data_IF_973849847619
#
_entry.id   IF_973849847619
#
_cell.length_a   1.000
_cell.length_b   1.000
_cell.length_c   1.000
_cell.angle_alpha   90.00
_cell.angle_beta   90.00
_cell.angle_gamma   90.00
#
_symmetry.space_group_name_H-M   'P 1'
#
loop_
_entity.id
_entity.type
_entity.pdbx_description
1 polymer ?
#
# COMPACT_ATOMS: atom_id res chain seq x y z
N UNK A 1 -12.72 -16.66 -0.90
CA UNK A 1 -12.68 -15.82 -1.15
C UNK A 1 -11.68 -14.82 0.01
N UNK A 2 -10.22 -14.42 -0.60
CA UNK A 2 -9.18 -15.07 0.26
C UNK A 2 -9.08 -13.14 0.98
N UNK A 3 -8.77 -13.53 2.25
CA UNK A 3 -7.94 -11.63 2.98
C UNK A 3 -6.60 -11.80 2.34
N UNK A 4 -7.02 -9.89 2.47
CA UNK A 4 -5.42 -9.16 2.14
C UNK A 4 -4.39 -9.80 2.82
N UNK A 5 -4.61 -8.73 4.26
CA UNK A 5 -4.14 -8.93 5.36
C UNK A 5 -5.26 -9.79 6.69
N UNK A 6 -4.82 -10.29 7.43
CA UNK A 6 -5.67 -10.12 8.88
C UNK A 6 -4.94 -10.74 10.00
N UNK A 7 -5.91 -10.25 11.28
CA UNK A 7 -4.78 -10.03 12.87
C UNK A 7 -5.88 -11.94 13.28
N UNK A 8 -5.38 -12.78 13.58
CA UNK A 8 -6.11 -13.69 14.07
C UNK A 8 -5.41 -14.20 15.73
N UNK A 9 -6.24 -14.78 16.85
CA UNK A 9 -6.02 -15.03 17.68
C UNK A 9 -6.21 -16.25 18.04
N UNK A 10 -5.60 -17.08 18.65
CA UNK A 10 -5.83 -18.90 19.13
C UNK A 10 -6.37 -18.74 20.93
N UNK A 11 -6.93 -19.65 21.00
CA UNK A 11 -7.88 -19.40 22.59
C UNK A 11 -7.17 -19.60 23.39
N UNK A 12 -5.68 -19.72 23.07
CA UNK A 12 -4.62 -19.61 24.33
C UNK A 12 -4.05 -18.20 24.35
N UNK A 13 -4.83 -17.08 23.62
CA UNK A 13 -4.39 -15.51 23.50
C UNK A 13 -3.38 -15.18 22.82
N UNK A 14 -2.63 -15.90 22.05
CA UNK A 14 -1.25 -15.72 20.79
C UNK A 14 -2.37 -15.05 19.85
N UNK A 15 -1.20 -14.75 19.44
CA UNK A 15 -1.29 -13.57 17.88
C UNK A 15 -0.79 -13.65 17.03
N UNK A 16 -1.37 -13.97 15.79
CA UNK A 16 -0.64 -14.18 14.29
C UNK A 16 -0.94 -12.94 13.07
N UNK A 17 -0.17 -12.80 12.32
CA UNK A 17 -1.09 -11.91 11.64
C UNK A 17 -0.77 -12.46 10.44
N UNK A 18 -2.02 -13.05 9.24
CA UNK A 18 -1.88 -13.66 8.16
C UNK A 18 -1.98 -12.72 7.05
N UNK A 19 -0.94 -12.80 6.47
CA UNK A 19 -0.71 -11.81 5.15
C UNK A 19 -0.75 -12.69 3.98
N UNK A 20 -1.58 -12.64 2.89
CA UNK A 20 -1.34 -12.71 1.24
C UNK A 20 -0.20 -12.62 0.61
N UNK A 21 0.45 -13.46 0.41
CA UNK A 21 1.64 -13.64 -0.41
C UNK A 21 1.31 -13.07 -1.90
N UNK A 22 0.14 -13.25 -2.54
CA UNK A 22 -0.15 -12.58 -3.74
C UNK A 22 -0.41 -11.18 -3.54
N UNK A 23 -0.46 -10.38 -2.23
CA UNK A 23 -0.45 -9.05 -2.15
C UNK A 23 0.48 -8.56 -2.49
N UNK A 24 1.66 -9.59 -1.50
CA UNK A 24 2.84 -9.10 -1.26
C UNK A 24 3.59 -8.93 -3.03
N UNK A 25 3.11 -9.41 -3.90
CA UNK A 25 3.47 -9.54 -5.00
C UNK A 25 2.65 -8.57 -6.36
N UNK A 26 1.66 -8.19 -5.46
CA UNK A 26 0.72 -7.21 -5.95
C UNK A 26 1.35 -5.83 -6.03
N UNK A 27 1.98 -5.40 -4.71
CA UNK A 27 2.76 -4.54 -4.48
C UNK A 27 3.87 -3.87 -5.01
N UNK A 28 4.39 -5.45 -4.67
CA UNK A 28 5.74 -5.34 -5.57
C UNK A 28 6.32 -5.20 -7.14
N UNK A 29 5.06 -5.73 -8.13
CA UNK A 29 4.79 -5.36 -9.32
C UNK A 29 4.05 -3.68 -9.64
N UNK A 30 3.13 -3.25 -8.95
CA UNK A 30 2.71 -2.20 -8.74
C UNK A 30 3.46 -1.35 -8.46
N UNK A 31 4.72 -1.43 -7.45
CA UNK A 31 5.16 -0.42 -7.29
C UNK A 31 6.52 0.12 -8.17
N UNK A 32 6.74 -0.77 -9.03
CA UNK A 32 7.39 -0.74 -10.62
C UNK A 32 6.93 -0.30 -11.88
N UNK A 33 5.58 -0.55 -12.04
CA UNK A 33 5.24 0.33 -12.93
C UNK A 33 4.83 1.63 -12.41
N UNK A 34 4.18 1.71 -10.97
CA UNK A 34 3.72 2.99 -10.69
C UNK A 34 5.42 4.49 -10.48
N UNK A 35 6.50 3.63 -10.21
CA UNK A 35 7.85 4.70 -10.48
C UNK A 35 8.07 4.80 -11.94
N UNK A 36 7.51 4.17 -13.08
CA UNK A 36 7.98 4.41 -14.21
C UNK A 36 6.56 4.62 -14.99
N UNK A 37 5.44 4.97 -14.78
CA UNK A 37 4.36 5.04 -15.32
C UNK A 37 4.56 6.58 -16.17
N UNK A 38 5.23 7.92 -15.87
CA UNK A 38 5.48 8.64 -16.37
C UNK A 38 7.08 9.01 -17.09
N UNK A 39 7.41 7.82 -16.88
CA UNK A 39 9.08 8.00 -17.23
C UNK A 39 9.57 6.64 -18.23
N UNK A 40 8.46 5.69 -18.51
CA UNK A 40 8.62 4.48 -19.37
C UNK A 40 10.24 4.36 -20.19
N UNK A 41 10.75 4.95 -20.42
CA UNK A 41 12.54 5.06 -21.20
C UNK A 41 13.13 4.46 -19.55
N UNK A 42 12.46 4.27 -18.29
CA UNK A 42 13.65 3.83 -16.73
C UNK A 42 13.15 2.20 -17.07
N UNK A 43 12.65 1.51 -17.58
CA UNK A 43 12.05 0.27 -17.82
C UNK A 43 13.48 -0.58 -18.71
N UNK A 44 14.11 -1.28 -18.31
CA UNK A 44 15.31 -1.87 -19.04
C UNK A 44 14.77 -3.36 -19.54
N UNK A 45 13.85 -3.66 -18.34
CA UNK A 45 13.63 -4.95 -19.13
C UNK A 45 11.74 -5.35 -19.37
N UNK A 46 11.21 -6.03 -20.11
CA UNK A 46 10.06 -6.51 -19.71
C UNK A 46 9.99 -7.55 -20.60
N UNK A 47 9.11 -8.44 -19.91
CA UNK A 47 9.06 -9.75 -20.53
C UNK A 47 8.02 -10.14 -21.71
N UNK A 48 7.16 -9.03 -21.79
CA UNK A 48 6.45 -8.92 -22.69
C UNK A 48 6.59 -8.54 -23.99
N UNK A 49 7.71 -7.33 -23.98
CA UNK A 49 7.97 -6.71 -24.88
C UNK A 49 9.96 -6.81 -24.28
N UNK A 50 10.26 -7.92 -25.58
CA UNK A 50 11.57 -8.13 -25.61
C UNK A 50 12.83 -7.09 -26.51
N UNK A 51 11.92 -7.21 -27.33
CA UNK A 51 12.80 -5.97 -28.52
C UNK A 51 12.19 -4.75 -28.75
N UNK A 52 11.24 -3.95 -27.91
CA UNK A 52 10.11 -2.79 -27.89
C UNK A 52 10.58 -2.10 -26.67
N UNK A 53 10.71 -0.43 -26.92
CA UNK A 53 10.69 0.43 -25.69
C UNK A 53 9.17 -0.20 -24.95
N UNK A 54 9.11 0.22 -23.97
CA UNK A 54 7.64 0.17 -23.47
C UNK A 54 7.54 1.33 -23.42
N UNK A 55 5.86 1.79 -23.02
CA UNK A 55 5.26 2.76 -23.28
C UNK A 55 4.42 3.10 -22.08
N UNK A 56 4.15 4.43 -21.72
CA UNK A 56 3.10 4.10 -20.92
C UNK A 56 2.03 3.98 -21.31
N UNK A 57 1.54 3.78 -22.32
CA UNK A 57 0.35 3.13 -22.70
C UNK A 57 0.25 1.11 -22.61
N UNK A 58 1.52 0.98 -22.32
CA UNK A 58 1.45 -0.81 -21.93
C UNK A 58 1.60 -0.29 -20.93
N UNK A 59 2.59 -0.01 -19.76
CA UNK A 59 2.57 0.58 -18.33
C UNK A 59 0.97 1.04 -17.69
N UNK A 60 -0.16 1.08 -18.45
CA UNK A 60 -1.57 1.09 -18.07
C UNK A 60 -2.08 -0.03 -18.12
N UNK A 61 -1.75 -0.66 -19.55
CA UNK A 61 -2.38 -2.07 -19.68
C UNK A 61 -1.80 -2.99 -18.53
N UNK A 62 -0.69 -3.08 -18.47
CA UNK A 62 -0.28 -3.53 -17.28
C UNK A 62 -0.73 -3.46 -16.01
N UNK A 63 -0.69 -2.41 -15.71
CA UNK A 63 -1.44 -2.00 -14.09
C UNK A 63 -3.05 -2.37 -14.71
N UNK A 64 -3.47 -2.47 -14.90
CA UNK A 64 -5.15 -3.15 -15.43
C UNK A 64 -5.20 -4.57 -15.78
N UNK A 65 -3.84 -5.42 -15.74
CA UNK A 65 -3.98 -6.82 -16.28
C UNK A 65 -4.03 -7.54 -14.71
N UNK A 66 -2.73 -6.27 -13.62
CA UNK A 66 -2.27 -6.96 -12.53
C UNK A 66 -3.41 -7.09 -11.85
N UNK A 67 -4.42 -5.43 -11.92
CA UNK A 67 -5.27 -5.34 -11.15
C UNK A 67 -6.63 -6.53 -11.39
N UNK A 68 -6.88 -6.58 -12.45
CA UNK A 68 -8.02 -7.73 -12.60
C UNK A 68 -7.56 -9.08 -12.53
N UNK A 69 -6.29 -9.73 -12.41
CA UNK A 69 -5.59 -10.90 -12.22
C UNK A 69 -5.77 -11.41 -10.84
N UNK A 70 -5.40 -10.01 -10.15
CA UNK A 70 -5.38 -10.19 -8.57
C UNK A 70 -6.87 -10.01 -7.72
N UNK A 71 -7.65 -9.15 -8.54
CA UNK A 71 -9.29 -9.33 -7.91
C UNK A 71 -9.63 -10.87 -8.69
N UNK A 72 -9.43 -11.31 -9.46
CA UNK A 72 -10.26 -12.72 -9.90
C UNK A 72 -9.37 -13.82 -9.25
N UNK A 73 -7.96 -13.84 -9.11
CA UNK A 73 -7.27 -15.22 -8.50
C UNK A 73 -6.59 -15.07 -7.74
N UNK A 74 -6.62 -13.84 -6.76
CA UNK A 74 -5.56 -13.81 -5.18
C UNK A 74 -4.68 -13.60 -5.95
N UNK A 75 -3.61 -13.59 -6.96
CA UNK A 75 -2.40 -13.87 -7.57
C UNK A 75 -2.54 -12.68 -8.94
N UNK A 76 -1.22 -11.70 -8.72
CA UNK A 76 -0.76 -10.73 -9.83
C UNK A 76 -0.21 -10.82 -10.88
N UNK A 77 -1.10 -11.13 -11.84
CA UNK A 77 -0.67 -11.79 -13.05
C UNK A 77 -0.25 -11.01 -14.14
N UNK A 78 0.96 -10.84 -15.27
CA UNK A 78 1.49 -9.94 -16.00
C UNK A 78 2.97 -10.08 -16.03
N UNK A 79 3.42 -8.79 -16.78
CA UNK A 79 4.51 -8.75 -17.06
C UNK A 79 5.74 -8.66 -15.99
N UNK A 80 7.05 -9.45 -16.03
CA UNK A 80 8.20 -9.42 -15.35
C UNK A 80 8.92 -8.20 -15.56
N UNK A 81 8.58 -6.89 -14.56
CA UNK A 81 9.44 -5.23 -15.54
C UNK A 81 10.67 -5.34 -14.29
N UNK A 82 11.87 -5.25 -15.09
CA UNK A 82 13.21 -4.84 -14.33
C UNK A 82 12.87 -2.84 -14.75
N UNK A 83 13.05 -1.97 -13.25
CA UNK A 83 13.22 -0.91 -13.58
C UNK A 83 14.89 -0.60 -13.62
N UNK A 84 15.47 0.75 -14.37
CA UNK A 84 16.89 1.37 -14.12
C UNK A 84 17.37 1.13 -12.75
N UNK A 85 18.42 1.04 -12.67
CA UNK A 85 19.34 1.09 -11.39
C UNK A 85 19.14 2.06 -10.34
N UNK A 86 19.28 3.32 -11.16
CA UNK A 86 19.01 4.45 -10.22
C UNK A 86 17.59 5.05 -9.42
N UNK A 87 16.92 4.20 -10.07
CA UNK A 87 15.34 3.82 -9.28
C UNK A 87 15.72 2.69 -7.83
N UNK A 88 16.41 1.92 -8.44
CA UNK A 88 16.21 0.71 -6.63
C UNK A 88 16.11 0.89 -5.83
N UNK A 89 16.84 2.00 -5.22
CA UNK A 89 17.24 2.81 -4.08
C UNK A 89 15.36 3.02 -3.44
N UNK A 90 14.86 4.27 -4.48
CA UNK A 90 13.58 4.06 -4.05
C UNK A 90 12.34 3.09 -4.21
N UNK A 91 12.79 2.11 -5.24
CA UNK A 91 11.60 1.23 -5.26
C UNK A 91 11.75 0.59 -3.96
N UNK A 92 12.72 0.47 -3.35
CA UNK A 92 13.00 -0.77 -1.92
C UNK A 92 12.67 0.77 -0.97
N UNK A 93 12.83 1.55 -0.93
CA UNK A 93 12.06 2.26 0.23
C UNK A 93 10.41 2.41 -0.10
N UNK A 94 9.44 2.33 -0.81
CA UNK A 94 8.48 2.59 -1.78
C UNK A 94 8.00 1.18 -1.41
N UNK A 95 8.71 0.14 -1.81
CA UNK A 95 8.02 -1.13 -1.24
C UNK A 95 7.59 -1.81 0.08
N UNK A 96 9.20 -1.36 0.90
CA UNK A 96 9.51 -1.47 2.43
C UNK A 96 8.69 -0.63 3.35
N UNK A 97 7.94 0.65 2.98
CA UNK A 97 6.85 0.93 3.62
C UNK A 97 6.05 0.73 3.22
N UNK A 98 5.37 0.12 2.03
CA UNK A 98 4.05 -0.38 1.80
C UNK A 98 3.63 -1.41 2.67
N UNK A 99 4.58 -2.77 2.38
CA UNK A 99 4.54 -3.86 3.24
C UNK A 99 4.40 -3.68 4.71
N UNK A 100 5.51 -2.64 5.30
CA UNK A 100 5.62 -1.96 6.46
C UNK A 100 4.14 -1.81 7.16
N UNK A 101 3.61 -1.29 6.12
CA UNK A 101 2.40 -0.43 6.41
C UNK A 101 0.74 -1.40 6.62
N UNK A 102 1.32 -2.21 6.08
CA UNK A 102 0.04 -3.36 5.97
C UNK A 102 0.03 -4.17 6.53
N UNK A 103 1.60 -4.60 7.43
CA UNK A 103 1.82 -5.12 8.84
C UNK A 103 1.24 -4.55 10.26
N UNK A 104 1.85 -3.22 9.74
CA UNK A 104 1.23 -2.50 11.10
C UNK A 104 -0.22 -2.20 11.25
N UNK A 105 -0.75 -1.94 10.44
CA UNK A 105 -2.11 -1.90 9.71
C UNK A 105 -2.66 -3.35 10.98
N UNK A 106 -2.63 -4.18 10.48
CA UNK A 106 -2.87 -5.32 11.27
C UNK A 106 -2.67 -5.61 12.81
N UNK A 107 -1.36 -4.81 13.33
CA UNK A 107 -0.95 -5.23 14.39
C UNK A 107 -1.72 -3.77 14.99
N UNK A 108 -1.82 -2.93 14.55
CA UNK A 108 -2.76 -1.58 15.34
C UNK A 108 -4.21 -2.11 15.65
N UNK A 109 -4.82 -3.16 14.70
CA UNK A 109 -6.58 -3.18 15.15
C UNK A 109 -6.30 -4.43 16.40
N UNK A 110 -4.89 -5.08 16.32
CA UNK A 110 -4.55 -5.58 17.54
C UNK A 110 -4.31 -5.26 18.71
N UNK A 111 -3.32 -3.70 18.89
CA UNK A 111 -3.11 -2.79 19.74
C UNK A 111 -4.47 -2.14 20.52
N UNK A 112 -5.38 -1.89 19.69
CA UNK A 112 -6.47 -1.24 19.46
C UNK A 112 -7.69 -2.42 20.41
N UNK A 113 -7.51 -3.31 20.65
CA UNK A 113 -8.17 -4.50 21.10
C UNK A 113 -9.89 -4.69 19.99
N UNK A 114 -9.73 -4.51 18.96
CA UNK A 114 -11.19 -4.32 18.08
C UNK A 114 -11.51 -5.69 17.54
N UNK A 115 -10.68 -6.92 18.19
CA UNK A 115 -11.07 -8.34 18.11
C UNK A 115 -11.36 -8.86 19.15
N UNK A 116 -12.11 -8.12 20.28
CA UNK A 116 -12.14 -8.45 21.75
C UNK A 116 -13.36 -9.71 21.83
N UNK A 117 -13.92 -9.75 20.84
CA UNK A 117 -14.67 -11.13 20.64
C UNK A 117 -13.85 -12.40 19.77
N UNK A 118 -13.66 -13.29 20.29
CA UNK A 118 -13.37 -14.53 19.37
C UNK A 118 -13.95 -14.76 18.16
N UNK A 119 -13.28 -14.98 17.12
CA UNK A 119 -13.78 -16.24 16.17
C UNK A 119 -12.45 -17.21 15.65
N UNK A 120 -12.63 -17.90 16.17
CA UNK A 120 -13.32 -19.34 16.20
C UNK A 120 -13.20 -19.23 14.14
N UNK A 121 -12.18 -19.90 13.66
CA UNK A 121 -12.04 -20.79 12.66
C UNK A 121 -12.03 -20.21 11.02
N UNK A 122 -10.59 -19.82 10.96
CA UNK A 122 -10.56 -19.04 9.34
C UNK A 122 -11.48 -19.00 8.58
N UNK A 123 -12.31 -20.38 8.68
CA UNK A 123 -13.46 -20.91 7.53
C UNK A 123 -14.65 -20.53 7.88
N UNK A 124 -14.75 -19.51 9.11
CA UNK A 124 -16.07 -19.75 9.00
C UNK A 124 -16.17 -18.13 9.76
N UNK A 125 -15.40 -17.36 10.11
CA UNK A 125 -15.26 -15.82 10.15
C UNK A 125 -16.29 -15.35 9.38
N UNK A 126 -17.72 -15.07 9.82
CA UNK A 126 -18.36 -14.37 9.14
C UNK A 126 -17.84 -13.12 9.08
N UNK A 127 -17.98 -12.39 7.28
CA UNK A 127 -18.26 -11.45 6.67
C UNK A 127 -19.61 -11.02 7.18
N UNK A 128 -20.07 -10.60 7.95
CA UNK A 128 -21.12 -9.87 8.58
C UNK A 128 -20.56 -9.05 9.83
N UNK A 129 -20.29 -7.64 9.47
CA UNK A 129 -20.36 -6.52 10.65
C UNK A 129 -19.63 -5.61 9.85
N UNK A 130 -20.67 -5.03 8.80
CA UNK A 130 -20.33 -3.84 7.89
C UNK A 130 -21.27 -2.67 8.47
N UNK A 131 -20.44 -1.05 8.45
CA UNK A 131 -21.13 -0.10 9.33
C UNK A 131 -20.08 1.48 10.14
N UNK A 132 -20.87 2.29 9.73
CA UNK A 132 -19.85 3.00 10.76
C UNK A 132 -19.00 3.03 12.06
N UNK A 133 -19.28 2.30 12.23
CA UNK A 133 -17.90 1.77 13.76
C UNK A 133 -17.37 0.77 13.48
N UNK A 134 -17.07 0.17 12.10
CA UNK A 134 -16.13 -0.33 11.34
C UNK A 134 -15.41 0.42 11.23
N UNK A 135 -15.80 1.91 10.11
CA UNK A 135 -14.73 2.58 9.75
C UNK A 135 -14.18 3.52 10.57
N UNK A 136 -14.09 3.38 11.85
CA UNK A 136 -13.73 4.11 12.99
C UNK A 136 -12.66 3.79 13.58
N UNK A 137 -13.14 2.28 13.58
CA UNK A 137 -11.81 1.32 13.78
C UNK A 137 -10.29 1.28 13.22
N UNK A 138 -10.76 1.28 11.86
CA UNK A 138 -10.26 1.33 10.16
C UNK A 138 -9.58 2.19 10.07
N UNK A 139 -10.13 3.37 10.30
CA UNK A 139 -9.08 4.65 10.71
C UNK A 139 -8.08 4.83 11.86
N UNK A 140 -8.34 4.55 13.11
CA UNK A 140 -7.94 3.99 14.59
C UNK A 140 -6.52 3.45 14.10
N UNK A 141 -6.60 2.38 13.44
CA UNK A 141 -5.51 1.08 12.91
C UNK A 141 -4.80 1.86 12.00
N UNK A 142 -4.98 2.83 10.79
CA UNK A 142 -4.80 3.83 10.03
C UNK A 142 -3.26 4.49 10.62
N UNK A 143 -4.28 5.24 11.54
CA UNK A 143 -3.16 6.41 12.31
C UNK A 143 -2.26 5.47 13.32
N UNK A 144 -2.81 4.64 14.25
CA UNK A 144 -1.54 4.19 14.99
C UNK A 144 -0.38 3.27 13.82
N UNK A 145 -0.74 2.82 12.77
CA UNK A 145 -0.25 2.50 11.54
C UNK A 145 1.05 3.11 11.06
N UNK A 146 0.58 4.10 11.00
CA UNK A 146 1.41 5.44 10.57
C UNK A 146 2.66 5.81 11.34
N UNK A 147 2.25 5.84 12.83
CA UNK A 147 3.26 6.12 13.47
C UNK A 147 4.03 4.91 13.95
N UNK A 148 3.73 3.60 13.76
CA UNK A 148 4.80 2.65 14.58
C UNK A 148 5.57 2.46 12.76
N UNK A 149 5.07 2.94 11.66
CA UNK A 149 5.67 3.05 10.53
C UNK A 149 6.66 4.02 10.56
N UNK A 150 6.45 5.42 10.89
CA UNK A 150 7.39 6.49 11.27
C UNK A 150 8.46 6.25 11.92
N UNK A 151 7.88 5.34 12.98
CA UNK A 151 9.01 5.15 14.26
C UNK A 151 10.03 4.31 13.59
N UNK A 152 9.65 2.97 13.13
CA UNK A 152 10.17 2.20 12.46
C UNK A 152 11.60 2.57 11.52
N UNK A 153 10.74 3.46 10.85
CA UNK A 153 11.91 3.83 9.59
C UNK A 153 12.45 5.16 10.39
N UNK A 154 12.52 5.44 11.05
CA UNK A 154 13.51 6.55 12.29
C UNK A 154 14.13 5.81 12.57
N UNK A 155 13.91 4.72 12.90
CA UNK A 155 15.32 3.67 13.77
C UNK A 155 15.92 3.15 12.62
N UNK A 156 15.23 2.62 11.60
CA UNK A 156 16.60 1.74 10.82
C UNK A 156 17.20 2.71 9.91
N UNK A 157 16.80 4.21 9.68
CA UNK A 157 17.47 5.00 8.83
C UNK A 157 18.21 6.18 9.36
N UNK A 158 17.97 6.49 10.59
CA UNK A 158 19.09 7.31 11.35
C UNK A 158 18.46 9.05 11.44
N UNK A 159 17.38 9.26 11.00
CA UNK A 159 17.07 11.08 10.63
C UNK A 159 15.53 10.62 10.65
N UNK A 160 14.82 12.14 11.04
CA UNK A 160 14.00 12.42 10.97
C UNK A 160 13.02 12.48 9.53
N UNK A 161 12.77 11.15 9.10
CA UNK A 161 12.44 11.00 8.05
C UNK A 161 10.85 11.43 7.64
N UNK A 162 11.53 12.09 6.59
CA UNK A 162 10.48 12.90 6.17
C UNK A 162 8.78 12.50 6.01
N UNK A 163 8.29 12.44 7.54
CA UNK A 163 6.72 12.08 7.00
C UNK A 163 5.74 12.12 6.50
N UNK A 164 6.01 13.48 5.50
CA UNK A 164 5.80 13.66 3.67
C UNK A 164 6.36 12.65 2.83
N UNK A 165 6.98 12.49 2.99
CA UNK A 165 7.99 10.94 2.23
C UNK A 165 6.86 9.50 2.45
N UNK A 166 6.61 9.50 3.59
CA UNK A 166 5.91 8.12 3.94
C UNK A 166 4.33 8.87 3.91
N UNK A 167 4.03 9.83 3.83
CA UNK A 167 1.99 10.17 3.74
C UNK A 167 2.22 10.12 2.13
N UNK A 168 3.34 10.31 1.54
CA UNK A 168 2.90 10.49 -0.14
C UNK A 168 2.85 8.67 -0.25
N UNK A 169 4.15 7.80 -0.09
CA UNK A 169 4.23 6.56 -0.10
C UNK A 169 2.93 6.07 0.34
N UNK A 170 2.34 6.28 1.34
CA UNK A 170 1.21 5.30 1.78
C UNK A 170 0.02 6.20 1.07
N UNK A 171 -0.26 6.96 0.50
CA UNK A 171 -1.18 7.60 -0.39
C UNK A 171 -1.36 6.58 -1.65
N UNK A 172 -0.41 6.96 -2.44
CA UNK A 172 0.28 5.69 -3.55
C UNK A 172 -0.31 4.61 -3.34
N UNK A 173 0.17 3.78 -1.84
CA UNK A 173 -0.65 2.75 -1.56
C UNK A 173 -1.82 2.40 -1.68
N UNK A 174 -2.63 3.37 -0.76
CA UNK A 174 -4.08 3.67 -1.10
C UNK A 174 -4.64 3.39 -2.51
N UNK A 175 -4.37 4.60 -3.13
CA UNK A 175 -4.56 4.03 -4.63
C UNK A 175 -4.96 2.82 -5.09
N UNK A 176 -3.59 1.95 -4.93
CA UNK A 176 -3.54 1.12 -5.59
C UNK A 176 -4.41 0.29 -4.81
N UNK A 177 -4.31 -0.31 -3.51
CA UNK A 177 -5.40 -0.85 -3.00
C UNK A 177 -7.22 -0.52 -3.29
N UNK A 178 -7.21 1.03 -3.98
CA UNK A 178 -8.65 1.26 -3.91
C UNK A 178 -8.82 0.99 -5.52
N UNK A 179 -7.54 0.44 -6.34
CA UNK A 179 -7.94 -0.45 -7.63
C UNK A 179 -8.00 -1.95 -7.27
N UNK A 180 -8.07 -2.44 -6.38
CA UNK A 180 -8.31 -3.80 -6.10
C UNK A 180 -9.54 -3.66 -5.38
N UNK A 181 -9.91 -3.28 -3.89
CA UNK A 181 -11.03 -3.45 -3.81
C UNK A 181 -12.54 -2.72 -4.77
N UNK A 182 -12.29 -2.32 -5.70
CA UNK A 182 -13.55 -1.62 -6.23
C UNK A 182 -14.12 -0.78 -5.52
N UNK A 183 -13.37 0.29 -4.72
CA UNK A 183 -14.07 1.40 -3.97
C UNK A 183 -15.46 1.32 -3.99
N UNK A 184 -16.35 1.10 -4.69
CA UNK A 184 -18.02 1.18 -4.88
C UNK A 184 -18.46 -0.31 -3.71
N UNK A 185 -17.58 -0.93 -3.50
CA UNK A 185 -17.75 -2.42 -2.87
C UNK A 185 -17.58 -2.85 -2.11
N UNK A 186 -16.42 -2.33 -1.44
CA UNK A 186 -15.87 -2.88 0.16
C UNK A 186 -16.82 -2.33 1.37
N UNK A 187 -17.12 -3.52 1.57
CA UNK A 187 -18.14 -3.19 2.71
C UNK A 187 -17.41 -3.12 4.42
N UNK A 188 -16.06 -3.62 4.54
CA UNK A 188 -16.04 -3.32 5.73
C UNK A 188 -14.59 -2.37 5.72
N UNK A 189 -13.67 -1.68 4.57
CA UNK A 189 -12.83 -1.20 4.84
C UNK A 189 -13.23 0.38 4.00
N UNK A 190 -12.88 1.49 4.60
CA UNK A 190 -13.61 2.81 3.88
C UNK A 190 -12.46 3.14 2.57
N UNK A 191 -13.10 3.82 1.57
CA UNK A 191 -12.38 3.65 0.21
C UNK A 191 -10.78 4.91 0.14
N UNK A 192 -9.81 4.12 -0.21
CA UNK A 192 -8.57 4.82 0.47
C UNK A 192 -8.22 6.29 0.25
N UNK A 193 -8.83 6.91 -0.92
CA UNK A 193 -9.27 8.08 -0.78
C UNK A 193 -9.17 9.24 0.85
N UNK A 194 -10.69 8.38 1.44
CA UNK A 194 -11.37 8.95 2.77
C UNK A 194 -9.88 8.63 3.61
N UNK A 195 -9.52 7.27 3.47
CA UNK A 195 -8.20 7.31 4.61
C UNK A 195 -7.21 8.08 4.82
N UNK A 196 -6.51 7.95 3.66
CA UNK A 196 -5.79 9.83 3.38
C UNK A 196 -6.15 10.36 3.28
N UNK A 197 -7.21 10.94 3.76
CA UNK A 197 -7.66 12.41 3.98
C UNK A 197 -7.86 12.74 5.49
N UNK A 198 -8.66 11.79 6.23
CA UNK A 198 -8.19 11.51 7.72
C UNK A 198 -6.71 11.44 8.54
N UNK A 199 -6.02 10.80 7.69
CA UNK A 199 -4.16 10.98 7.82
C UNK A 199 -3.81 12.26 7.94
N UNK A 200 -4.31 12.79 7.11
CA UNK A 200 -3.79 14.08 6.53
C UNK A 200 -4.46 14.95 7.65
N UNK A 201 -5.52 15.39 7.73
CA UNK A 201 -6.34 16.18 9.02
C UNK A 201 -5.72 15.77 9.99
N UNK A 202 -5.09 14.81 10.55
CA UNK A 202 -4.10 14.27 11.86
C UNK A 202 -3.03 14.92 12.24
N UNK A 203 -2.48 14.74 11.14
CA UNK A 203 -0.98 14.74 11.01
C UNK A 203 -0.53 15.82 10.52
N UNK A 204 -1.32 16.69 9.78
CA UNK A 204 -0.61 17.88 8.81
C UNK A 204 -1.86 19.18 8.40
N UNK A 205 -1.76 20.15 8.83
CA UNK A 205 -3.02 21.35 8.41
C UNK A 205 -3.56 21.30 7.08
N UNK A 206 -4.71 21.75 7.10
CA UNK A 206 -5.25 21.69 5.73
C UNK A 206 -4.49 22.01 4.34
N UNK A 207 -4.16 23.35 4.71
CA UNK A 207 -3.37 23.93 3.69
C UNK A 207 -1.78 23.67 3.63
N UNK A 208 -1.31 22.75 4.18
CA UNK A 208 0.08 22.53 4.01
C UNK A 208 0.08 21.23 3.35
N UNK A 209 -1.20 20.45 3.51
CA UNK A 209 -1.13 19.14 2.27
C UNK A 209 -1.14 19.11 1.27
N UNK A 210 -1.92 20.10 0.33
CA UNK A 210 -1.90 20.30 -1.12
C UNK A 210 -0.66 20.74 -1.78
N UNK A 211 -0.04 21.47 -0.76
CA UNK A 211 1.52 22.28 -1.09
C UNK A 211 2.58 21.36 -0.89
N UNK A 212 2.16 20.24 0.20
CA UNK A 212 3.13 19.20 0.41
C UNK A 212 3.16 17.96 -0.09
N UNK A 213 1.75 17.79 -0.68
CA UNK A 213 1.34 16.79 -1.75
C UNK A 213 2.04 16.91 -2.95
N UNK A 214 1.99 18.18 -3.56
CA UNK A 214 2.72 18.96 -4.98
C UNK A 214 3.77 18.67 -4.48
N UNK A 215 4.54 19.26 -3.29
CA UNK A 215 5.74 18.98 -2.93
C UNK A 215 6.75 17.97 -2.89
N UNK A 216 6.05 16.86 -1.93
CA UNK A 216 6.35 15.80 -2.04
C UNK A 216 6.77 15.04 -3.23
N UNK A 217 5.48 14.88 -4.21
CA UNK A 217 5.55 14.26 -5.45
C UNK A 217 6.52 15.05 -6.20
N UNK A 218 6.92 16.68 -5.91
CA UNK A 218 8.00 17.16 -6.63
C UNK A 218 9.03 16.46 -6.16
N UNK A 219 9.62 16.62 -5.20
CA UNK A 219 10.79 15.99 -4.38
C UNK A 219 11.26 14.75 -4.97
N UNK A 220 9.95 13.88 -4.59
CA UNK A 220 10.41 12.37 -5.36
C UNK A 220 10.93 12.23 -7.11
N UNK A 221 10.02 13.15 -7.91
CA UNK A 221 10.56 13.02 -9.28
C UNK A 221 11.65 14.27 -9.01
N UNK A 222 12.23 15.06 -8.12
CA UNK A 222 13.54 15.55 -8.21
C UNK A 222 14.32 15.25 -7.33
N UNK A 223 14.15 14.25 -6.78
CA UNK A 223 14.90 12.76 -6.66
C UNK A 223 15.50 11.86 -7.22
N UNK A 224 14.46 11.26 -8.04
CA UNK A 224 14.48 10.87 -9.23
C UNK A 224 15.48 11.73 -10.81
N UNK A 225 15.39 12.95 -10.00
CA UNK A 225 16.38 13.26 -11.31
C UNK A 225 17.49 14.41 -11.09
N UNK A 226 18.05 13.68 -9.71
CA UNK A 226 19.04 14.22 -8.97
C UNK A 226 20.11 13.06 -9.26
N UNK A 227 19.70 11.90 -9.87
CA UNK A 227 20.25 10.37 -9.82
C UNK A 227 20.46 10.22 -11.49
N UNK A 228 20.02 11.25 -12.21
CA UNK A 228 20.91 10.97 -13.62
C UNK A 228 21.96 11.94 -13.75
#
# INVERSE_FOLDING_TARGET
REFNATCVKSNDNKYAILINKGLMMYLNKMGKIDLVMNRPELVKYCSEKKDGKVTSADLTNYQSTLVNSYRQFGLPQGPIINIDQSLQITYDKVLFIWQLFVLCHELAHYLNRDFDKILVDPQKVPWLLAGERYYIKEFKADQKAFYLVAETIKRKYGYNTDQRFILVTLARLFKHISLISNDKMSVYHPPGRERISRLKEKYFKSEDVEGLLAKGERDFYHCLSAIS
#
